data_IF_349886534609
#
_entry.id   IF_349886534609
#
_cell.length_a   1.000
_cell.length_b   1.000
_cell.length_c   1.000
_cell.angle_alpha   90.00
_cell.angle_beta   90.00
_cell.angle_gamma   90.00
#
_symmetry.space_group_name_H-M   'P 1'
#
loop_
_entity.id
_entity.type
_entity.pdbx_description
1 polymer ?
#
# COMPACT_ATOMS: atom_id res chain seq x y z
N UNK A 1 26.58 24.15 -50.82
CA UNK A 1 26.54 23.46 -49.48
C UNK A 1 24.45 23.17 -49.48
N UNK A 2 23.92 22.59 -49.40
CA UNK A 2 22.85 21.48 -48.74
C UNK A 2 20.97 22.19 -49.16
N UNK A 3 20.40 21.92 -50.13
CA UNK A 3 19.62 20.31 -50.07
C UNK A 3 18.20 21.13 -49.17
N UNK A 4 17.34 21.22 -49.85
CA UNK A 4 15.51 20.42 -49.99
C UNK A 4 15.56 20.04 -48.57
N UNK A 5 14.12 20.26 -48.67
CA UNK A 5 12.94 19.66 -49.22
C UNK A 5 11.45 20.32 -48.53
N UNK A 6 10.32 20.43 -49.07
CA UNK A 6 9.30 21.13 -49.07
C UNK A 6 8.16 20.59 -48.53
N UNK A 7 7.08 21.16 -48.08
CA UNK A 7 5.83 21.14 -47.39
C UNK A 7 5.07 20.98 -48.05
N UNK A 8 4.36 19.68 -48.90
CA UNK A 8 3.35 19.82 -49.84
C UNK A 8 2.25 18.49 -49.55
N UNK A 9 1.22 18.70 -49.23
CA UNK A 9 0.10 18.14 -49.01
C UNK A 9 -0.06 16.75 -49.76
N UNK A 10 -0.74 15.99 -49.32
CA UNK A 10 -2.28 15.37 -50.18
C UNK A 10 -3.23 14.85 -49.29
N UNK A 11 -4.68 14.73 -49.53
CA UNK A 11 -5.68 14.26 -49.53
C UNK A 11 -5.64 12.85 -50.64
N UNK A 12 -6.03 11.92 -49.80
CA UNK A 12 -6.41 10.75 -50.79
C UNK A 12 -7.52 10.27 -50.17
N UNK A 13 -8.60 10.03 -50.66
CA UNK A 13 -9.58 8.88 -50.41
C UNK A 13 -9.59 7.21 -52.16
N UNK A 14 -9.67 6.44 -51.11
CA UNK A 14 -10.04 5.22 -52.59
C UNK A 14 -9.88 3.98 -51.87
N UNK A 15 -11.14 2.95 -51.38
CA UNK A 15 -11.41 1.84 -51.79
C UNK A 15 -10.08 0.90 -52.44
N UNK A 16 -10.17 -0.51 -51.85
CA UNK A 16 -10.22 -1.17 -52.95
C UNK A 16 -9.86 -2.62 -51.93
N UNK A 17 -11.06 -3.53 -52.10
CA UNK A 17 -10.66 -5.28 -51.64
C UNK A 17 -10.15 -5.94 -52.03
N UNK A 18 -9.43 -6.98 -51.45
CA UNK A 18 -9.90 -8.26 -51.92
C UNK A 18 -8.59 -9.45 -50.87
N UNK A 19 -9.37 -10.50 -50.52
CA UNK A 19 -8.98 -11.40 -49.66
C UNK A 19 -7.53 -12.02 -49.82
N UNK A 20 -7.15 -12.36 -49.03
CA UNK A 20 -6.30 -13.84 -49.11
C UNK A 20 -5.65 -14.26 -47.65
N UNK A 21 -5.32 -15.37 -47.01
CA UNK A 21 -5.06 -16.14 -45.78
C UNK A 21 -3.93 -16.40 -45.79
N UNK A 22 -3.75 -15.69 -44.34
CA UNK A 22 -2.40 -15.75 -43.50
C UNK A 22 -2.18 -16.12 -41.91
N UNK A 23 -1.99 -17.01 -41.66
CA UNK A 23 -2.40 -17.72 -40.20
C UNK A 23 -0.58 -17.07 -39.53
N UNK A 24 -0.75 -16.29 -38.77
CA UNK A 24 -0.22 -15.41 -37.53
C UNK A 24 -0.63 -15.26 -36.13
N UNK A 25 0.12 -16.36 -35.38
CA UNK A 25 0.17 -16.52 -33.98
C UNK A 25 0.39 -15.08 -33.59
N UNK A 26 -0.80 -14.65 -32.95
CA UNK A 26 -0.71 -13.59 -32.00
C UNK A 26 -0.76 -14.12 -30.51
N UNK A 27 0.56 -14.65 -30.21
CA UNK A 27 0.69 -15.09 -28.62
C UNK A 27 -0.25 -13.67 -27.69
N UNK A 28 -1.06 -14.30 -27.13
CA UNK A 28 -1.65 -13.24 -26.41
C UNK A 28 -0.80 -13.32 -24.67
N UNK A 29 -0.39 -12.34 -24.69
CA UNK A 29 0.49 -12.64 -23.55
C UNK A 29 -0.65 -12.43 -22.25
N UNK A 30 -0.30 -13.95 -21.75
CA UNK A 30 -1.61 -14.38 -20.57
C UNK A 30 -0.44 -13.37 -19.63
N UNK A 31 -1.89 -12.37 -19.24
CA UNK A 31 -2.04 -11.54 -17.76
C UNK A 31 -2.60 -12.92 -16.78
N UNK A 32 -1.72 -13.32 -16.48
CA UNK A 32 -1.39 -14.39 -15.14
C UNK A 32 -2.81 -13.84 -14.45
N UNK A 33 -3.78 -13.44 -14.77
CA UNK A 33 -5.41 -13.62 -13.28
C UNK A 33 -4.95 -14.79 -12.35
N UNK A 34 -3.62 -15.28 -11.83
CA UNK A 34 -3.95 -15.57 -10.29
C UNK A 34 -4.74 -14.65 -9.44
N UNK A 35 -5.92 -14.70 -9.11
CA UNK A 35 -6.78 -14.59 -8.08
C UNK A 35 -8.05 -14.80 -8.66
N UNK A 36 -8.15 -16.23 -8.68
CA UNK A 36 -9.23 -17.10 -8.20
C UNK A 36 -10.14 -16.86 -6.78
N UNK A 37 -10.10 -15.89 -6.23
CA UNK A 37 -10.97 -15.50 -4.23
C UNK A 37 -11.97 -15.61 -5.29
N UNK A 38 -12.67 -16.42 -5.19
CA UNK A 38 -14.17 -16.18 -4.89
C UNK A 38 -14.92 -14.71 -4.74
N UNK A 39 -15.70 -14.65 -5.18
CA UNK A 39 -16.89 -13.34 -4.86
C UNK A 39 -16.45 -12.91 -3.37
N UNK A 40 -15.70 -11.99 -2.91
CA UNK A 40 -15.52 -11.73 -1.37
C UNK A 40 -16.34 -10.42 -1.51
N UNK A 41 -17.10 -10.42 -0.69
CA UNK A 41 -17.72 -8.77 -0.01
C UNK A 41 -16.69 -7.84 -0.46
N UNK A 42 -17.35 -6.98 -0.94
CA UNK A 42 -16.44 -5.88 -1.71
C UNK A 42 -15.88 -5.35 -0.22
N UNK A 43 -14.48 -5.71 0.24
CA UNK A 43 -13.46 -4.77 1.65
C UNK A 43 -13.46 -3.37 0.97
N UNK A 44 -12.99 -2.90 2.43
CA UNK A 44 -12.34 -2.07 2.09
C UNK A 44 -10.79 -1.61 1.86
N UNK A 45 -10.70 -1.27 0.53
CA UNK A 45 -9.62 -1.07 0.29
C UNK A 45 -8.79 0.09 0.61
N UNK A 46 -7.70 0.03 0.15
CA UNK A 46 -7.08 1.59 0.13
C UNK A 46 -4.79 0.86 0.24
N UNK A 47 -4.27 2.30 -0.76
CA UNK A 47 -3.43 2.29 -1.20
C UNK A 47 -2.77 3.68 -0.33
N UNK A 48 -1.11 3.02 0.35
CA UNK A 48 -0.17 4.64 0.60
C UNK A 48 0.82 4.07 -0.61
N UNK A 49 1.07 5.14 -1.41
CA UNK A 49 2.41 5.01 -2.01
C UNK A 49 2.89 6.51 -2.04
N UNK A 50 4.04 6.40 -2.73
CA UNK A 50 4.80 7.77 -2.86
C UNK A 50 6.40 7.43 -3.16
N UNK A 51 6.05 7.44 -4.76
CA UNK A 51 7.32 7.35 -5.65
C UNK A 51 7.49 6.06 -5.59
N UNK A 52 8.06 5.23 -4.54
CA UNK A 52 8.53 3.70 -4.56
C UNK A 52 7.42 3.19 -4.05
N UNK A 53 7.88 1.85 -3.46
CA UNK A 53 6.65 0.43 -3.46
C UNK A 53 5.82 1.08 -2.99
N UNK A 54 4.72 0.77 -2.95
CA UNK A 54 3.53 1.13 -2.84
C UNK A 54 2.33 -0.17 -1.68
N UNK A 55 1.93 0.34 -0.68
CA UNK A 55 1.05 -0.23 0.31
C UNK A 55 -0.02 -0.71 0.34
N UNK A 56 -0.83 -1.49 -0.14
CA UNK A 56 -1.93 -2.00 0.13
C UNK A 56 -2.57 -2.42 1.21
N UNK A 57 -3.64 -1.87 1.94
CA UNK A 57 -4.37 -2.06 3.40
C UNK A 57 -5.74 -2.31 2.97
N UNK A 58 -6.17 -4.03 3.18
CA UNK A 58 -7.10 -4.64 2.89
C UNK A 58 -7.78 -4.32 4.76
N UNK A 59 -9.10 -4.17 4.66
CA UNK A 59 -10.36 -4.74 5.87
C UNK A 59 -11.42 -5.50 5.12
N UNK A 60 -11.36 -7.02 6.01
CA UNK A 60 -12.14 -7.90 5.40
C UNK A 60 -13.34 -7.62 6.12
N UNK A 61 -14.36 -7.48 5.77
CA UNK A 61 -15.73 -7.38 5.94
C UNK A 61 -16.65 -8.08 6.84
N UNK A 62 -15.80 -9.75 6.29
CA UNK A 62 -16.15 -11.19 6.67
C UNK A 62 -16.01 -10.95 8.17
N UNK A 63 -14.54 -10.92 8.37
CA UNK A 63 -13.82 -11.33 9.94
C UNK A 63 -13.11 -10.14 10.23
N UNK A 64 -13.61 -8.58 10.02
CA UNK A 64 -12.62 -8.16 10.07
C UNK A 64 -11.04 -7.88 10.49
N UNK A 65 -10.40 -8.31 9.56
CA UNK A 65 -9.03 -8.80 9.74
C UNK A 65 -8.55 -7.64 8.83
N UNK A 66 -7.64 -7.36 9.14
CA UNK A 66 -7.05 -6.22 8.30
C UNK A 66 -5.76 -6.97 7.90
N UNK A 67 -5.33 -6.90 6.38
CA UNK A 67 -4.20 -7.16 5.97
C UNK A 67 -3.44 -6.14 5.36
N UNK A 68 -2.15 -6.04 5.09
CA UNK A 68 -1.15 -5.59 4.68
C UNK A 68 -0.51 -6.40 3.42
N UNK A 69 -0.24 -5.63 2.47
CA UNK A 69 0.78 -6.17 1.10
C UNK A 69 1.80 -5.01 0.77
N UNK A 70 2.61 -5.53 -0.01
CA UNK A 70 3.77 -4.28 -0.29
C UNK A 70 3.97 -4.56 -1.48
N UNK A 71 3.34 -3.46 -2.94
CA UNK A 71 4.17 -3.76 -4.22
C UNK A 71 5.08 -3.06 -4.77
N UNK A 72 6.29 -3.43 -5.86
CA UNK A 72 7.03 -2.37 -6.45
C UNK A 72 7.30 -2.87 -7.47
N UNK A 73 6.30 -1.72 -8.53
CA UNK A 73 5.49 -1.92 -9.95
C UNK A 73 4.90 -3.42 -9.80
N UNK A 74 5.76 -4.27 -10.44
CA UNK A 74 4.82 -5.41 -11.32
C UNK A 74 5.50 -6.27 -9.77
N UNK A 75 6.39 -6.06 -8.89
CA UNK A 75 7.03 -6.97 -8.11
C UNK A 75 5.88 -7.48 -6.92
N UNK A 76 5.72 -8.53 -6.04
CA UNK A 76 5.33 -8.36 -4.71
C UNK A 76 6.17 -7.94 -3.59
N UNK A 77 6.85 -7.46 -2.88
CA UNK A 77 7.75 -7.76 -1.71
C UNK A 77 7.23 -8.13 -0.66
N UNK A 78 5.97 -7.84 -0.31
CA UNK A 78 5.24 -8.66 1.01
C UNK A 78 4.02 -9.14 0.68
N UNK A 79 4.03 -10.17 0.51
CA UNK A 79 2.32 -11.20 0.42
C UNK A 79 1.31 -10.59 1.25
N UNK A 80 -0.34 -10.50 0.57
CA UNK A 80 -0.86 -10.42 1.81
C UNK A 80 -0.91 -11.03 3.18
N UNK A 81 -0.37 -10.23 4.23
CA UNK A 81 -0.11 -10.81 5.06
C UNK A 81 -1.17 -10.13 6.45
N UNK A 82 -2.11 -10.85 7.22
CA UNK A 82 -2.95 -10.24 8.43
C UNK A 82 -1.98 -9.46 9.38
N UNK A 83 -2.45 -8.25 9.82
CA UNK A 83 -2.24 -7.43 10.45
C UNK A 83 -2.71 -7.10 11.69
N UNK A 84 -2.49 -7.11 12.61
CA UNK A 84 -3.11 -7.02 13.77
C UNK A 84 -2.52 -7.36 15.15
N UNK A 85 -2.79 -7.28 16.49
CA UNK A 85 -2.22 -6.86 17.51
C UNK A 85 -2.86 -7.79 18.73
N UNK A 86 -1.80 -8.50 19.54
CA UNK A 86 -3.09 -8.90 20.79
C UNK A 86 -2.27 -8.23 21.77
N UNK A 87 -3.26 -7.25 22.96
CA UNK A 87 -2.93 -6.72 24.11
C UNK A 87 -3.08 -7.95 25.29
N UNK A 88 -2.83 -6.99 26.47
CA UNK A 88 -3.68 -7.59 27.55
C UNK A 88 -5.23 -7.57 27.82
N UNK A 89 -5.55 -6.53 27.38
CA UNK A 89 -7.07 -6.09 27.56
C UNK A 89 -7.94 -6.76 26.24
N UNK A 90 -7.38 -6.98 25.39
CA UNK A 90 -8.21 -6.87 24.29
C UNK A 90 -7.22 -7.47 23.08
N UNK A 91 -8.35 -8.44 22.03
CA UNK A 91 -7.57 -9.21 20.77
C UNK A 91 -7.82 -8.23 20.22
N UNK A 92 -7.80 -7.28 18.98
CA UNK A 92 -7.10 -6.48 18.12
C UNK A 92 -6.67 -7.05 16.97
N UNK A 93 -6.89 -8.75 16.77
CA UNK A 93 -6.66 -8.84 15.17
C UNK A 93 -7.53 -9.84 14.18
N UNK A 94 -8.87 -9.23 14.59
CA UNK A 94 -10.20 -9.79 13.84
C UNK A 94 -11.29 -8.45 14.95
N UNK A 95 -12.11 -8.89 13.92
CA UNK A 95 -13.52 -7.93 14.26
C UNK A 95 -13.53 -6.46 14.20
N UNK A 96 -11.92 -5.80 13.54
CA UNK A 96 -12.03 -4.23 13.40
C UNK A 96 -12.93 -3.83 12.68
N UNK A 97 -13.14 -2.66 12.87
CA UNK A 97 -14.25 -1.77 11.91
C UNK A 97 -12.88 -0.86 11.58
N UNK A 98 -13.03 -0.05 10.69
CA UNK A 98 -12.83 1.45 10.41
C UNK A 98 -13.45 2.49 10.74
N UNK A 99 -12.90 3.63 11.73
CA UNK A 99 -13.78 4.25 12.39
C UNK A 99 -13.54 5.36 11.75
N UNK A 100 -11.86 5.58 11.63
CA UNK A 100 -11.54 6.92 10.92
C UNK A 100 -10.36 6.92 9.57
N UNK A 101 -9.90 7.43 8.71
CA UNK A 101 -8.85 7.53 8.52
C UNK A 101 -8.50 8.94 7.95
N UNK A 102 -7.20 9.13 8.26
CA UNK A 102 -6.17 10.18 7.94
C UNK A 102 -5.12 10.61 7.44
N UNK A 103 -4.83 11.16 6.57
CA UNK A 103 -3.69 10.99 5.27
C UNK A 103 -3.18 12.41 5.34
N UNK A 104 -1.70 11.86 5.19
CA UNK A 104 -0.89 13.31 5.27
C UNK A 104 0.50 12.95 4.48
N UNK A 105 0.98 14.18 3.96
CA UNK A 105 2.33 14.20 3.29
C UNK A 105 3.28 14.47 4.70
N UNK A 106 4.38 13.66 4.27
CA UNK A 106 5.21 14.02 5.23
C UNK A 106 6.70 14.59 4.90
N UNK A 107 7.35 16.16 4.63
CA UNK A 107 8.25 16.31 4.08
C UNK A 107 9.32 16.64 4.98
N UNK A 108 10.53 16.12 5.62
CA UNK A 108 11.20 16.87 6.95
C UNK A 108 12.68 16.47 6.16
N UNK A 109 13.54 17.77 6.32
CA UNK A 109 14.77 17.90 6.09
C UNK A 109 15.26 17.87 7.80
N UNK A 110 16.20 16.86 8.56
CA UNK A 110 17.16 16.84 9.01
C UNK A 110 18.53 16.61 8.98
N UNK A 111 19.47 17.10 9.72
CA UNK A 111 20.82 17.01 9.58
C UNK A 111 21.67 15.97 10.77
N UNK A 112 22.41 15.68 10.44
CA UNK A 112 22.94 14.14 11.30
C UNK A 112 23.94 14.57 11.18
N UNK A 113 24.85 14.91 12.88
CA UNK A 113 26.31 15.34 13.00
C UNK A 113 27.10 14.07 13.07
N UNK A 114 26.33 12.59 12.79
CA UNK A 114 26.99 11.36 12.98
C UNK A 114 26.21 10.75 11.91
N UNK A 115 26.90 9.84 11.07
CA UNK A 115 26.51 8.54 10.15
C UNK A 115 26.77 9.06 8.69
N UNK A 116 26.69 7.88 7.38
CA UNK A 116 27.02 8.57 5.79
C UNK A 116 26.52 9.51 5.48
N UNK A 117 25.65 10.51 5.92
CA UNK A 117 25.94 11.54 5.23
C UNK A 117 25.13 12.77 6.01
N UNK A 118 25.63 13.78 6.08
CA UNK A 118 25.10 14.72 6.96
C UNK A 118 23.67 15.42 6.60
N UNK A 119 22.89 15.49 5.41
CA UNK A 119 21.82 15.96 4.85
C UNK A 119 20.90 15.11 4.65
N UNK A 120 19.77 14.76 5.27
CA UNK A 120 18.33 13.96 4.82
C UNK A 120 17.40 14.79 4.44
N UNK A 121 16.69 14.01 3.21
CA UNK A 121 15.82 14.94 2.98
C UNK A 121 15.14 13.82 2.84
N UNK A 122 13.75 13.24 3.44
CA UNK A 122 12.36 12.31 3.69
C UNK A 122 10.92 13.04 3.19
N UNK A 123 10.74 12.74 1.93
CA UNK A 123 9.49 12.74 1.35
C UNK A 123 8.46 11.37 1.61
N UNK A 124 7.80 11.41 2.32
CA UNK A 124 6.50 9.92 2.53
C UNK A 124 5.28 10.69 2.63
N UNK A 125 4.49 9.32 2.02
CA UNK A 125 2.84 9.51 2.48
C UNK A 125 2.56 8.66 3.64
N UNK A 126 1.96 9.25 4.56
CA UNK A 126 1.58 8.61 5.33
C UNK A 126 -0.12 8.45 5.78
N UNK A 127 -0.61 7.27 5.99
CA UNK A 127 -2.12 7.22 6.39
C UNK A 127 -2.47 6.35 7.73
N UNK A 128 -3.10 6.80 8.19
CA UNK A 128 -3.52 6.68 9.58
C UNK A 128 -4.81 5.98 9.79
N UNK A 129 -5.16 4.77 9.96
CA UNK A 129 -6.20 3.94 9.87
C UNK A 129 -6.80 3.97 11.69
N UNK A 130 -7.75 4.44 11.98
CA UNK A 130 -8.35 4.40 13.29
C UNK A 130 -8.96 2.89 13.04
N UNK A 131 -8.60 2.17 13.61
CA UNK A 131 -9.74 0.90 13.95
C UNK A 131 -10.33 0.63 15.49
N UNK A 132 -11.59 -0.20 15.27
CA UNK A 132 -12.30 -0.74 16.61
C UNK A 132 -12.70 -1.68 16.41
N UNK A 133 -12.54 -2.29 17.60
CA UNK A 133 -12.77 -4.07 17.84
C UNK A 133 -13.74 -4.38 18.69
N UNK A 134 -14.29 -5.20 18.69
CA UNK A 134 -16.16 -5.25 19.09
C UNK A 134 -16.36 -5.13 20.58
N UNK A 135 -15.26 -5.15 21.09
CA UNK A 135 -15.05 -4.54 22.76
C UNK A 135 -14.80 -3.36 22.63
N UNK A 136 -14.48 -2.64 21.78
CA UNK A 136 -14.88 -1.36 22.12
C UNK A 136 -13.17 -0.36 21.74
N UNK A 137 -12.41 -1.25 22.24
CA UNK A 137 -10.80 -0.97 22.05
C UNK A 137 -10.59 -1.02 21.11
N UNK A 138 -9.77 0.44 20.94
CA UNK A 138 -9.08 1.13 19.85
C UNK A 138 -7.59 0.96 19.34
N UNK A 139 -7.09 0.72 18.39
CA UNK A 139 -5.83 0.56 17.81
C UNK A 139 -6.06 1.47 16.12
N UNK A 140 -4.66 2.28 16.12
CA UNK A 140 -4.44 3.22 15.49
C UNK A 140 -2.87 2.04 14.84
N UNK A 141 -4.09 1.97 13.22
CA UNK A 141 -2.45 1.40 12.54
C UNK A 141 -2.05 2.74 10.99
N UNK A 142 -0.57 3.00 11.76
CA UNK A 142 -0.22 3.96 10.63
C UNK A 142 1.16 3.07 9.49
N UNK A 143 0.86 3.85 8.56
CA UNK A 143 1.66 3.10 7.55
C UNK A 143 1.76 4.02 6.77
N UNK A 144 3.54 4.17 6.40
CA UNK A 144 4.68 4.97 5.92
C UNK A 144 4.48 4.57 4.58
N UNK A 145 4.59 5.17 3.64
CA UNK A 145 5.24 4.57 1.98
C UNK A 145 6.34 6.09 1.92
N UNK A 146 7.78 5.46 1.09
CA UNK A 146 8.77 6.39 0.80
C UNK A 146 9.60 6.05 -0.60
N UNK A 147 9.95 6.73 -1.18
CA UNK A 147 10.92 6.13 -1.91
C UNK A 147 11.56 4.74 -1.77
N UNK A 148 12.28 4.58 -0.62
CA UNK A 148 12.93 3.59 -0.37
C UNK A 148 12.31 2.60 0.34
N UNK A 149 10.82 2.49 0.36
CA UNK A 149 10.70 1.22 1.16
C UNK A 149 8.88 1.91 1.73
N UNK A 150 8.04 0.92 2.86
CA UNK A 150 7.34 1.10 3.61
C UNK A 150 7.75 0.54 5.03
N UNK A 151 7.09 1.31 5.74
CA UNK A 151 6.88 1.16 7.10
C UNK A 151 5.55 1.52 7.69
N UNK A 152 5.31 0.02 8.84
CA UNK A 152 4.14 0.36 9.50
C UNK A 152 4.58 0.58 10.72
N UNK A 153 3.30 0.58 11.99
CA UNK A 153 2.94 0.91 13.14
C UNK A 153 1.48 0.74 14.10
N UNK A 154 1.43 -0.05 15.10
CA UNK A 154 0.69 0.29 15.97
C UNK A 154 0.38 0.90 16.74
N UNK A 155 -0.37 2.04 16.71
CA UNK A 155 -0.43 3.55 17.93
C UNK A 155 -1.96 2.86 19.01
N UNK A 156 -1.51 2.62 20.15
CA UNK A 156 -2.54 2.47 21.37
C UNK A 156 -3.21 3.77 21.73
N UNK A 157 -3.92 3.81 22.76
CA UNK A 157 -4.44 4.70 23.22
C UNK A 157 -3.61 4.53 24.42
N UNK A 158 -3.60 5.62 25.65
CA UNK A 158 -2.99 5.33 26.61
C UNK A 158 -4.19 4.74 27.61
N UNK A 159 -3.04 3.74 28.41
CA UNK A 159 -3.89 3.36 29.55
C UNK A 159 -4.53 1.76 28.77
N UNK A 160 -4.33 1.36 27.34
CA UNK A 160 -4.02 -0.21 27.13
C UNK A 160 -2.67 -0.43 27.60
N UNK A 161 -2.90 -1.73 28.43
CA UNK A 161 -1.76 -2.52 29.01
C UNK A 161 -0.82 -3.01 28.27
N UNK A 162 -0.19 -3.49 28.63
CA UNK A 162 1.23 -4.06 28.06
C UNK A 162 0.89 -5.06 26.68
N UNK A 163 1.92 -5.63 25.53
CA UNK A 163 1.23 -5.72 24.43
C UNK A 163 2.23 -6.60 24.04
N UNK A 164 1.26 -8.00 23.99
CA UNK A 164 2.00 -9.38 23.81
C UNK A 164 1.89 -9.37 22.05
N UNK A 165 2.99 -9.01 21.43
CA UNK A 165 3.39 -9.32 19.84
C UNK A 165 3.48 -10.82 19.40
N UNK A 166 2.23 -11.41 19.21
CA UNK A 166 2.63 -12.87 19.00
C UNK A 166 3.49 -13.16 17.97
N UNK A 167 3.37 -12.38 16.90
CA UNK A 167 4.33 -12.37 15.76
C UNK A 167 5.33 -11.63 15.99
N UNK A 168 6.27 -12.16 15.29
CA UNK A 168 7.65 -11.11 15.85
C UNK A 168 8.41 -10.15 15.11
N UNK A 169 6.97 -9.16 14.55
CA UNK A 169 7.42 -7.94 13.62
C UNK A 169 6.45 -7.05 14.36
N UNK A 170 6.38 -6.52 15.41
CA UNK A 170 6.17 -6.12 16.47
C UNK A 170 6.87 -5.01 17.57
N UNK A 171 7.10 -4.04 17.45
CA UNK A 171 7.37 -3.42 18.89
C UNK A 171 6.74 -2.69 19.82
N UNK A 172 6.48 -2.70 20.77
CA UNK A 172 5.66 -2.30 21.78
C UNK A 172 6.53 -1.33 23.01
N UNK A 173 6.43 -0.24 22.75
CA UNK A 173 7.00 0.96 23.38
C UNK A 173 5.22 1.92 24.60
N UNK A 174 5.63 1.52 25.94
CA UNK A 174 4.15 1.57 26.76
C UNK A 174 4.83 2.99 26.66
N UNK A 175 3.75 3.78 26.70
CA UNK A 175 4.08 5.32 27.34
C UNK A 175 4.13 5.52 28.88
N UNK A 176 4.98 5.71 29.60
CA UNK A 176 4.87 6.03 31.24
C UNK A 176 3.71 6.75 31.52
N UNK A 177 2.84 6.05 32.50
CA UNK A 177 1.82 6.85 33.27
C UNK A 177 2.33 8.44 34.10
N UNK A 178 1.64 9.19 33.83
CA UNK A 178 2.14 10.70 34.81
C UNK A 178 1.73 10.23 36.22
N UNK A 179 2.39 10.68 36.99
CA UNK A 179 2.60 10.29 38.39
C UNK A 179 1.51 11.03 39.20
#
# INVERSE_FOLDING_TARGET
>A
MTNSRPGSAKRWRAVCATALAGVLCLGTPAAAQDDAAGPRPAGSDWTVSRGGPTAAVRLDPADGTVTLAVRDGGRTLVEPSPVGIVTEDADLTRGLRLVDRKDRRISERYTTVVGKERRRAVDMAESRFTLRGVDGARVDLVVRAADGGVAYRYVLPAGAGACSARRPASYCRPTRRPG
#
